data_IF_753235536105
#
_entry.id   IF_753235536105
#
_cell.length_a   1.000
_cell.length_b   1.000
_cell.length_c   1.000
_cell.angle_alpha   90.00
_cell.angle_beta   90.00
_cell.angle_gamma   90.00
#
_symmetry.space_group_name_H-M   'P 1'
#
loop_
_entity.id
_entity.type
_entity.pdbx_description
1 polymer ?
#
# COMPACT_ATOMS: atom_id res chain seq x y z
N UNK A 1 6.97 19.60 -11.75
CA UNK A 1 8.27 20.07 -10.89
C UNK A 1 9.07 19.10 -10.20
N UNK A 2 10.03 18.35 -10.82
CA UNK A 2 11.35 17.85 -10.06
C UNK A 2 11.96 18.33 -9.03
N UNK A 3 11.59 18.61 -7.81
CA UNK A 3 12.39 19.16 -6.89
C UNK A 3 13.88 18.73 -6.37
N UNK A 4 14.89 19.48 -6.53
CA UNK A 4 16.14 19.19 -6.39
C UNK A 4 16.47 18.32 -4.80
N UNK A 5 16.12 17.33 -4.75
CA UNK A 5 16.34 16.73 -2.65
C UNK A 5 17.38 16.89 -1.91
N UNK A 6 18.66 17.13 -2.83
CA UNK A 6 20.19 17.63 -2.00
C UNK A 6 19.92 18.75 -2.11
N UNK A 7 19.58 19.89 -2.91
CA UNK A 7 19.41 21.50 -2.42
C UNK A 7 18.83 21.39 -0.84
N UNK A 8 17.69 20.59 -1.20
CA UNK A 8 16.69 21.07 0.40
C UNK A 8 17.45 20.61 1.36
N UNK A 9 18.75 19.54 1.05
CA UNK A 9 18.66 18.72 2.73
C UNK A 9 19.97 19.58 3.02
N UNK A 10 20.30 20.58 2.14
CA UNK A 10 21.24 21.28 2.47
C UNK A 10 21.21 22.51 3.50
N UNK A 11 20.01 22.99 2.76
CA UNK A 11 19.08 24.42 3.24
C UNK A 11 18.17 24.08 4.73
N UNK A 12 17.78 22.47 4.98
CA UNK A 12 17.07 22.17 6.14
C UNK A 12 15.82 22.07 5.71
N UNK A 13 15.31 22.21 4.35
CA UNK A 13 13.92 22.27 3.77
C UNK A 13 12.91 21.12 4.23
N UNK A 14 11.86 21.00 4.41
CA UNK A 14 11.08 19.97 4.34
C UNK A 14 10.57 19.60 2.86
N UNK A 15 11.09 18.01 3.09
CA UNK A 15 10.78 17.14 2.05
C UNK A 15 9.46 17.21 1.05
N UNK A 16 9.02 18.02 0.15
CA UNK A 16 8.05 17.85 -1.05
C UNK A 16 7.66 16.69 -0.75
N UNK A 17 7.35 15.72 -0.01
CA UNK A 17 6.13 14.12 -0.23
C UNK A 17 5.41 14.51 -1.69
N UNK A 18 5.75 14.01 -2.57
CA UNK A 18 5.08 13.51 -3.96
C UNK A 18 4.00 13.35 -3.88
N UNK A 19 3.32 14.19 -4.30
CA UNK A 19 1.92 14.12 -4.28
C UNK A 19 1.10 12.26 -5.24
N UNK A 20 2.01 12.05 -5.97
CA UNK A 20 1.72 10.94 -6.02
C UNK A 20 1.42 10.06 -5.48
N UNK A 21 2.36 9.64 -4.57
CA UNK A 21 2.64 8.70 -3.16
C UNK A 21 1.18 9.30 -2.16
N UNK A 22 0.50 10.04 -2.51
CA UNK A 22 -0.71 10.23 -1.58
C UNK A 22 -2.10 9.80 -2.55
N UNK A 23 -1.30 9.47 -3.67
CA UNK A 23 -2.61 9.23 -4.70
C UNK A 23 -2.99 7.45 -4.44
N UNK A 24 -1.77 6.57 -4.14
CA UNK A 24 -2.41 5.36 -3.55
C UNK A 24 -2.06 5.08 -2.44
N UNK A 25 -3.36 4.64 -1.78
CA UNK A 25 -3.47 3.84 -0.45
C UNK A 25 -3.79 2.25 -0.66
N UNK A 26 -2.73 1.95 0.31
CA UNK A 26 -2.42 0.45 0.47
C UNK A 26 -3.11 -0.06 1.91
N UNK A 27 -3.86 -1.00 2.19
CA UNK A 27 -4.85 -0.92 3.46
C UNK A 27 -4.45 -2.52 3.34
N UNK A 28 -4.28 -3.28 4.65
CA UNK A 28 -4.16 -4.88 5.14
C UNK A 28 -5.25 -5.13 5.31
N UNK A 29 -6.18 -5.85 4.54
CA UNK A 29 -7.40 -6.89 4.73
C UNK A 29 -6.53 -8.13 5.62
N UNK A 30 -8.07 -8.43 6.50
CA UNK A 30 -7.92 -9.99 7.16
C UNK A 30 -9.41 -10.66 6.46
N UNK A 31 -9.16 -11.33 5.38
CA UNK A 31 -10.02 -11.78 4.79
C UNK A 31 -10.87 -13.37 5.42
N UNK A 32 -10.62 -13.75 6.47
CA UNK A 32 -11.34 -13.91 7.71
C UNK A 32 -11.72 -13.43 8.69
N UNK A 33 -12.36 -12.27 8.89
CA UNK A 33 -12.95 -11.25 9.26
C UNK A 33 -14.04 -11.48 8.37
N UNK A 34 -15.22 -11.74 8.96
CA UNK A 34 -16.92 -11.61 9.02
C UNK A 34 -17.41 -10.14 8.57
N UNK A 35 -16.82 -8.97 8.74
CA UNK A 35 -17.14 -8.16 7.91
C UNK A 35 -16.64 -7.57 6.58
N UNK A 36 -15.72 -8.61 6.11
CA UNK A 36 -15.04 -8.62 4.74
C UNK A 36 -15.77 -8.28 3.66
N UNK A 37 -16.80 -7.21 2.84
CA UNK A 37 -17.71 -7.01 2.15
C UNK A 37 -16.72 -7.22 0.94
N UNK A 38 -15.93 -7.47 0.43
CA UNK A 38 -14.77 -7.14 -0.26
C UNK A 38 -14.86 -8.59 -0.95
N UNK A 39 -14.98 -8.89 -2.37
CA UNK A 39 -14.87 -9.74 -3.41
C UNK A 39 -13.50 -9.76 -3.46
N UNK A 40 -12.31 -10.48 -2.72
CA UNK A 40 -10.98 -11.40 -2.74
C UNK A 40 -11.38 -12.21 -3.59
N UNK A 41 -9.97 -11.78 -4.74
CA UNK A 41 -9.87 -13.25 -5.82
C UNK A 41 -9.64 -14.49 -4.95
N UNK A 42 -9.92 -15.74 -5.67
CA UNK A 42 -10.16 -16.85 -4.93
C UNK A 42 -8.39 -17.41 -4.77
N UNK A 43 -7.22 -16.83 -5.44
CA UNK A 43 -6.15 -17.41 -5.41
C UNK A 43 -5.51 -16.75 -4.28
N UNK A 44 -6.19 -15.73 -3.50
CA UNK A 44 -5.60 -14.85 -2.42
C UNK A 44 -6.68 -15.13 -1.29
N UNK A 45 -7.79 -15.68 -1.23
CA UNK A 45 -8.46 -16.17 0.11
C UNK A 45 -8.25 -17.08 0.69
N UNK A 46 -7.32 -17.56 0.52
CA UNK A 46 -6.71 -18.76 1.74
C UNK A 46 -5.36 -18.02 2.11
N UNK A 47 -4.65 -16.63 1.87
CA UNK A 47 -4.21 -15.94 2.51
C UNK A 47 -4.40 -15.39 4.28
N UNK A 48 -3.56 -15.48 4.77
CA UNK A 48 -3.85 -14.80 6.36
C UNK A 48 -4.42 -13.32 6.02
N UNK A 49 -3.58 -12.84 5.20
CA UNK A 49 -3.51 -11.16 5.21
C UNK A 49 -3.58 -10.52 3.68
N UNK A 50 -4.22 -9.68 3.30
CA UNK A 50 -4.45 -9.66 1.86
C UNK A 50 -4.49 -7.89 1.77
N UNK A 51 -3.23 -7.64 0.89
CA UNK A 51 -3.15 -5.62 0.73
C UNK A 51 -3.88 -5.72 -0.12
N UNK A 52 -4.82 -4.49 -0.29
CA UNK A 52 -5.83 -3.89 -0.89
C UNK A 52 -4.63 -2.66 -1.12
N UNK A 53 -4.63 -2.35 -2.63
CA UNK A 53 -4.28 -1.53 -3.25
C UNK A 53 -5.87 -0.29 -3.88
N UNK A 54 -5.77 0.97 -3.62
CA UNK A 54 -6.35 1.59 -4.15
C UNK A 54 -5.83 3.07 -4.33
N UNK A 55 -6.17 2.81 -5.94
CA UNK A 55 -5.92 4.16 -6.68
C UNK A 55 -6.56 5.63 -6.50
N UNK A 56 -6.36 6.37 -6.24
CA UNK A 56 -7.42 7.54 -5.74
C UNK A 56 -7.54 8.63 -6.65
N UNK A 57 -6.76 8.26 -8.34
CA UNK A 57 -7.13 8.87 -9.68
C UNK A 57 -7.65 8.16 -10.48
N UNK A 58 -7.75 6.79 -10.59
CA UNK A 58 -8.20 5.50 -10.98
C UNK A 58 -9.55 5.01 -10.41
N UNK A 59 -10.07 5.23 -9.09
CA UNK A 59 -10.50 4.57 -8.34
C UNK A 59 -10.63 3.24 -8.27
N UNK A 60 -9.01 2.57 -8.87
CA UNK A 60 -9.14 1.13 -9.21
C UNK A 60 -8.37 0.24 -8.17
N UNK A 61 -9.31 -0.69 -7.66
CA UNK A 61 -9.16 -1.56 -7.10
C UNK A 61 -8.08 -2.56 -6.76
N UNK A 62 -7.12 -2.83 -6.58
CA UNK A 62 -6.26 -3.93 -6.84
C UNK A 62 -5.87 -4.85 -5.81
N UNK A 63 -5.89 -6.12 -5.32
CA UNK A 63 -5.59 -7.15 -4.52
C UNK A 63 -4.36 -7.96 -4.62
N UNK A 64 -3.46 -7.80 -3.76
CA UNK A 64 -2.38 -8.13 -3.55
C UNK A 64 -1.82 -9.32 -2.17
N UNK A 65 -1.12 -10.34 -2.37
CA UNK A 65 -0.65 -11.17 -1.13
C UNK A 65 0.05 -9.45 0.01
N UNK A 66 -0.26 -10.23 1.06
CA UNK A 66 0.25 -9.08 1.79
C UNK A 66 2.08 -8.90 1.98
N UNK A 67 2.51 -9.75 1.45
CA UNK A 67 4.34 -9.50 1.52
C UNK A 67 4.48 -8.54 0.48
N UNK A 68 3.64 -8.27 -0.43
CA UNK A 68 3.98 -7.57 -1.97
C UNK A 68 4.58 -6.19 -1.37
N UNK A 69 3.73 -5.33 -0.70
CA UNK A 69 4.18 -4.16 0.55
C UNK A 69 4.43 -4.02 1.40
N UNK A 70 4.73 -5.32 2.08
CA UNK A 70 5.68 -5.33 3.76
C UNK A 70 5.90 -6.24 3.80
N UNK A 71 6.95 -6.62 2.94
CA UNK A 71 7.81 -8.05 3.14
C UNK A 71 8.33 -8.30 4.20
N UNK A 72 9.11 -6.90 4.75
CA UNK A 72 9.74 -7.61 5.87
C UNK A 72 9.43 -7.07 7.38
N UNK A 73 7.92 -6.78 6.94
CA UNK A 73 7.08 -7.07 8.65
C UNK A 73 5.86 -8.17 8.80
N UNK A 74 6.75 -9.00 7.60
CA UNK A 74 5.07 -10.29 7.90
C UNK A 74 5.94 -11.25 7.54
N UNK A 75 7.44 -11.42 7.23
CA UNK A 75 8.48 -12.75 7.05
C UNK A 75 8.70 -13.50 8.94
N UNK A 76 7.88 -12.97 9.96
CA UNK A 76 7.89 -13.15 11.43
C UNK A 76 6.64 -14.17 11.81
N UNK A 77 5.91 -14.08 10.82
CA UNK A 77 4.73 -15.00 11.00
C UNK A 77 4.47 -16.21 10.05
N UNK A 78 5.28 -16.85 9.29
CA UNK A 78 5.17 -18.04 8.80
C UNK A 78 6.17 -19.00 9.61
#
# INVERSE_FOLDING_TARGET
MLSNRAARRLLGLSYKLSNSKRRVKISLLNPASSDSTHQIPEHLSNSSFVAMKRDAVSGKITYHAGNAFYPKHLSRYQ
#
